data_IF_047449350141
#
_entry.id   IF_047449350141
#
_cell.length_a   1.000
_cell.length_b   1.000
_cell.length_c   1.000
_cell.angle_alpha   90.00
_cell.angle_beta   90.00
_cell.angle_gamma   90.00
#
_symmetry.space_group_name_H-M   'P 1'
#
loop_
_entity.id
_entity.type
_entity.pdbx_description
1 polymer ?
#
# COMPACT_ATOMS: atom_id res chain seq x y z
N UNK A 1 -13.52 19.42 14.32
CA UNK A 1 -12.11 19.41 15.11
C UNK A 1 -12.35 18.24 16.07
N UNK A 2 -13.63 18.14 17.06
CA UNK A 2 -13.24 16.84 18.01
C UNK A 2 -13.17 15.29 17.02
N UNK A 3 -14.37 15.13 15.87
CA UNK A 3 -14.59 14.17 15.03
C UNK A 3 -13.03 13.87 14.35
N UNK A 4 -12.59 14.71 14.04
CA UNK A 4 -11.09 14.13 13.27
C UNK A 4 -10.00 13.62 14.59
N UNK A 5 -10.05 14.65 15.44
CA UNK A 5 -9.15 13.86 16.66
C UNK A 5 -9.47 12.29 16.85
N UNK A 6 -10.47 12.04 17.15
CA UNK A 6 -11.27 10.78 17.49
C UNK A 6 -10.95 9.55 15.96
N UNK A 7 -11.01 10.25 14.60
CA UNK A 7 -11.00 9.35 13.58
C UNK A 7 -9.36 9.27 13.39
N UNK A 8 -8.41 9.96 13.43
CA UNK A 8 -6.92 9.98 13.81
C UNK A 8 -6.29 9.00 15.07
N UNK A 9 -6.75 9.37 16.14
CA UNK A 9 -7.04 8.36 17.28
C UNK A 9 -7.48 6.60 17.32
N UNK A 10 -8.76 6.51 16.49
CA UNK A 10 -9.00 5.24 15.91
C UNK A 10 -7.84 4.94 15.15
N UNK A 11 -7.20 5.45 14.08
CA UNK A 11 -6.15 4.87 12.76
C UNK A 11 -5.11 4.53 13.54
N UNK A 12 -4.31 5.31 14.63
CA UNK A 12 -3.19 5.23 15.40
C UNK A 12 -3.37 3.47 15.98
N UNK A 13 -4.41 4.00 16.86
CA UNK A 13 -4.91 2.42 18.17
C UNK A 13 -4.82 0.94 16.95
N UNK A 14 -5.40 1.37 15.88
CA UNK A 14 -5.79 0.32 14.79
C UNK A 14 -4.46 0.17 14.01
N UNK A 15 -3.33 0.99 14.13
CA UNK A 15 -2.03 0.58 13.49
C UNK A 15 -1.01 0.16 14.70
N UNK A 16 -1.21 0.35 15.39
CA UNK A 16 -0.60 -0.15 17.43
C UNK A 16 -0.78 -1.96 16.56
N UNK A 17 -2.84 -2.26 17.29
CA UNK A 17 -3.18 -3.63 16.67
C UNK A 17 -2.50 -4.39 15.90
N UNK A 18 -2.68 -3.81 14.47
CA UNK A 18 -1.75 -4.49 13.63
C UNK A 18 -0.46 -5.07 13.89
N UNK A 19 -0.29 -4.23 14.45
CA UNK A 19 1.92 -4.76 14.47
C UNK A 19 1.81 -5.63 15.62
N UNK A 20 1.01 -5.74 16.84
CA UNK A 20 1.19 -6.41 17.63
C UNK A 20 0.35 -7.78 17.64
N UNK A 21 -0.44 -8.45 16.78
CA UNK A 21 -1.26 -9.24 16.29
C UNK A 21 -0.38 -10.54 15.58
N UNK A 22 -0.28 -11.41 15.69
CA UNK A 22 0.56 -12.35 15.52
C UNK A 22 -0.70 -13.30 14.61
N UNK A 23 -2.20 -12.94 14.10
CA UNK A 23 -2.98 -13.18 13.53
C UNK A 23 -3.11 -12.57 12.08
N UNK A 24 -3.21 -12.99 10.99
CA UNK A 24 -3.24 -12.56 9.61
C UNK A 24 -4.41 -11.67 9.45
N UNK A 25 -5.33 -12.39 9.97
CA UNK A 25 -7.12 -11.66 9.74
C UNK A 25 -6.98 -10.22 10.72
N UNK A 26 -6.92 -10.78 11.67
CA UNK A 26 -6.80 -9.65 12.48
C UNK A 26 -6.12 -8.35 12.49
N UNK A 27 -5.17 -9.10 11.63
CA UNK A 27 -3.78 -7.59 11.60
C UNK A 27 -4.61 -7.23 10.31
N UNK A 28 -4.99 -7.65 9.41
CA UNK A 28 -5.84 -6.84 8.49
C UNK A 28 -7.35 -6.31 8.66
N UNK A 29 -7.74 -6.74 9.63
CA UNK A 29 -8.95 -6.24 9.63
C UNK A 29 -8.90 -4.96 10.65
N UNK A 30 -7.23 -4.94 11.23
CA UNK A 30 -6.81 -3.65 11.89
C UNK A 30 -6.65 -2.60 10.97
N UNK A 31 -6.21 -3.16 10.03
CA UNK A 31 -5.46 -2.44 8.79
C UNK A 31 -6.81 -1.91 8.22
N UNK A 32 -7.47 -2.69 7.84
CA UNK A 32 -9.12 -1.82 7.52
C UNK A 32 -9.47 -0.87 8.12
N UNK A 33 -9.71 -1.28 9.16
CA UNK A 33 -10.00 -0.05 10.24
C UNK A 33 -9.06 1.26 10.32
N UNK A 34 -8.19 0.80 10.15
CA UNK A 34 -7.11 2.10 10.41
C UNK A 34 -6.97 2.85 9.04
N UNK A 35 -7.45 2.18 8.01
CA UNK A 35 -7.58 3.17 6.12
C UNK A 35 -9.12 3.51 6.56
N UNK A 36 -10.21 3.21 6.70
CA UNK A 36 -11.30 3.38 6.68
C UNK A 36 -11.74 4.74 7.39
N UNK A 37 -10.42 5.32 9.09
CA UNK A 37 -10.59 6.03 9.72
C UNK A 37 -10.15 7.26 8.69
N UNK A 38 -8.81 6.74 8.15
CA UNK A 38 -7.95 7.97 7.75
C UNK A 38 -9.23 8.29 6.13
N UNK A 39 -10.12 7.29 5.42
CA UNK A 39 -10.34 7.69 4.61
C UNK A 39 -11.71 9.02 5.16
N UNK A 40 -12.24 8.51 6.25
CA UNK A 40 -13.44 9.29 7.03
C UNK A 40 -12.52 10.21 7.13
N UNK A 41 -11.66 10.70 8.12
CA UNK A 41 -11.34 12.24 8.07
C UNK A 41 -10.96 13.15 6.65
N UNK A 42 -10.40 12.34 5.67
CA UNK A 42 -10.14 13.02 4.76
C UNK A 42 -11.59 13.94 3.92
N UNK A 43 -12.63 13.22 4.19
CA UNK A 43 -14.12 13.20 3.79
C UNK A 43 -14.31 14.68 5.44
N UNK A 44 -14.47 14.00 5.99
CA UNK A 44 -14.54 15.59 6.88
C UNK A 44 -13.38 16.82 6.66
N UNK A 45 -12.51 16.76 6.61
CA UNK A 45 -12.03 17.67 6.12
C UNK A 45 -12.34 18.48 4.38
N UNK A 46 -12.37 17.59 3.24
CA UNK A 46 -13.35 17.84 2.49
C UNK A 46 -14.45 18.82 2.86
N UNK A 47 -15.37 18.10 3.64
CA UNK A 47 -16.47 18.93 3.86
C UNK A 47 -16.72 20.20 4.84
N UNK A 48 -15.45 20.42 5.32
CA UNK A 48 -15.20 22.06 5.86
C UNK A 48 -14.27 22.62 5.30
N UNK A 49 -13.61 22.31 4.30
CA UNK A 49 -11.92 23.00 3.62
C UNK A 49 -13.01 23.26 2.36
N UNK A 50 -13.87 22.08 1.10
CA UNK A 50 -14.03 22.55 0.26
C UNK A 50 -12.59 21.86 -0.92
N UNK A 51 -11.63 21.72 -0.39
CA UNK A 51 -10.33 21.45 -1.10
C UNK A 51 -10.63 20.26 -1.68
N UNK A 52 -9.87 20.14 -2.89
CA UNK A 52 -9.97 18.67 -4.03
C UNK A 52 -8.82 18.13 -3.75
N UNK A 53 -7.78 18.87 -2.85
CA UNK A 53 -6.94 17.70 -2.82
C UNK A 53 -7.16 16.43 -1.85
N UNK A 54 -8.44 16.81 -0.63
CA UNK A 54 -9.00 15.54 0.36
C UNK A 54 -9.73 15.16 -0.47
N UNK A 55 -10.43 15.14 -1.81
CA UNK A 55 -11.04 14.48 -2.45
C UNK A 55 -10.47 13.37 -2.77
N UNK A 56 -8.94 13.34 -3.44
CA UNK A 56 -8.07 12.72 -3.82
C UNK A 56 -7.54 11.42 -3.15
N UNK A 57 -7.51 12.10 -1.83
CA UNK A 57 -7.27 11.39 -0.32
C UNK A 57 -8.14 10.50 -0.05
N UNK A 58 -9.52 10.68 0.19
CA UNK A 58 -10.52 9.86 0.73
C UNK A 58 -10.99 8.96 -0.37
N UNK A 59 -10.73 9.15 -1.53
CA UNK A 59 -10.97 8.26 -2.92
C UNK A 59 -9.74 7.11 -2.41
N UNK A 60 -8.52 7.80 -2.80
CA UNK A 60 -7.46 6.52 -2.83
C UNK A 60 -7.91 5.60 -1.15
N UNK A 61 -8.15 5.93 -0.07
CA UNK A 61 -7.93 5.00 1.07
C UNK A 61 -9.33 4.59 1.29
N UNK A 62 -10.76 4.98 0.37
CA UNK A 62 -11.25 4.37 0.66
C UNK A 62 -11.74 2.92 -0.52
N UNK A 63 -10.53 3.24 -1.80
CA UNK A 63 -10.60 1.83 -2.54
C UNK A 63 -9.32 1.17 -1.95
N UNK A 64 -8.61 1.49 -0.83
CA UNK A 64 -7.84 0.67 -0.26
C UNK A 64 -8.44 -0.24 1.11
N UNK A 65 -9.41 0.18 1.81
CA UNK A 65 -9.94 -0.37 2.43
C UNK A 65 -10.93 -1.36 1.79
N UNK A 66 -11.95 -0.87 0.74
CA UNK A 66 -12.33 -1.81 0.15
C UNK A 66 -11.87 -3.16 -0.66
N UNK A 67 -10.87 -2.92 -0.76
CA UNK A 67 -9.50 -4.17 -1.63
C UNK A 67 -9.27 -5.01 0.13
N UNK A 68 -8.75 -4.33 0.94
CA UNK A 68 -8.72 -4.55 2.44
C UNK A 68 -9.79 -5.92 2.26
N UNK A 69 -11.06 -5.16 2.34
CA UNK A 69 -12.80 -6.27 2.87
C UNK A 69 -12.61 -6.92 1.99
N UNK A 70 -12.51 -6.73 1.01
CA UNK A 70 -12.85 -8.23 -0.17
C UNK A 70 -11.83 -9.03 -0.14
N UNK A 71 -10.43 -8.85 0.23
CA UNK A 71 -9.50 -9.60 0.06
C UNK A 71 -9.65 -10.55 1.82
N UNK A 72 -10.53 -10.08 2.76
CA UNK A 72 -11.06 -10.30 3.86
C UNK A 72 -11.80 -11.34 3.64
N UNK A 73 -12.90 -11.10 2.96
CA UNK A 73 -14.17 -11.84 2.75
C UNK A 73 -14.23 -12.73 1.50
N UNK A 74 -13.31 -12.78 0.76
CA UNK A 74 -12.67 -13.78 -0.48
C UNK A 74 -11.42 -14.56 0.24
N UNK A 75 -11.16 -14.90 1.56
CA UNK A 75 -10.13 -15.18 2.19
C UNK A 75 -9.35 -16.88 1.30
N UNK A 76 -10.10 -17.09 0.24
CA UNK A 76 -9.29 -18.06 -0.81
C UNK A 76 -8.03 -16.92 -1.93
N UNK A 77 -8.25 -15.67 -1.69
CA UNK A 77 -7.95 -14.61 -2.88
C UNK A 77 -6.32 -14.55 -2.77
N UNK A 78 -5.64 -14.85 -1.01
CA UNK A 78 -4.51 -14.92 -0.45
C UNK A 78 -3.76 -16.20 -1.60
N UNK A 79 -4.02 -17.24 -1.31
CA UNK A 79 -3.72 -18.29 -2.01
C UNK A 79 -3.53 -18.48 -3.71
N UNK A 80 -3.70 -17.58 -4.26
CA UNK A 80 -3.57 -17.20 -5.84
C UNK A 80 -3.17 -16.30 -6.00
N UNK A 81 -2.07 -16.37 -6.89
CA UNK A 81 -1.15 -15.06 -6.76
C UNK A 81 -1.45 -14.30 -8.15
N UNK A 82 -2.48 -14.91 -9.06
CA UNK A 82 -3.17 -13.84 -10.03
C UNK A 82 -3.96 -13.39 -9.61
N UNK A 83 -5.44 -13.83 -8.36
CA UNK A 83 -6.14 -13.49 -8.67
C UNK A 83 -5.90 -11.88 -7.46
N UNK A 84 -4.67 -12.28 -6.90
CA UNK A 84 -4.14 -11.10 -6.39
C UNK A 84 -3.49 -9.85 -6.62
N UNK A 85 -2.49 -10.38 -8.52
CA UNK A 85 -2.19 -9.33 -9.07
C UNK A 85 -3.56 -8.48 -9.47
N UNK A 86 -4.24 -8.62 -10.25
CA UNK A 86 -5.51 -8.68 -10.73
C UNK A 86 -6.13 -7.47 -9.70
N UNK A 87 -6.61 -7.87 -8.47
CA UNK A 87 -6.94 -6.71 -7.73
C UNK A 87 -6.08 -5.64 -7.09
N UNK A 88 -4.71 -6.11 -7.43
CA UNK A 88 -3.84 -4.98 -6.99
C UNK A 88 -3.81 -4.18 -8.36
N UNK A 89 -3.62 -4.70 -9.53
CA UNK A 89 -4.03 -3.87 -10.86
C UNK A 89 -5.40 -2.87 -10.69
N UNK A 90 -6.49 -3.64 -10.56
CA UNK A 90 -7.72 -2.95 -10.49
C UNK A 90 -7.74 -2.05 -9.69
N UNK A 91 -7.27 -2.13 -8.21
CA UNK A 91 -6.94 -0.91 -7.28
C UNK A 91 -6.42 0.15 -7.72
N UNK A 92 -5.10 -0.24 -7.98
CA UNK A 92 -4.75 0.75 -8.89
C UNK A 92 -5.13 1.53 -9.82
N UNK A 93 -5.49 0.89 -11.31
CA UNK A 93 -5.85 1.51 -12.08
C UNK A 93 -7.26 2.74 -11.48
N UNK A 94 -8.48 1.78 -10.55
CA UNK A 94 -9.22 2.73 -10.30
C UNK A 94 -8.51 4.03 -9.11
N UNK A 95 -7.85 3.98 -8.64
CA UNK A 95 -7.10 5.12 -7.52
C UNK A 95 -7.08 6.38 -8.67
N UNK A 96 -5.68 5.58 -10.17
CA UNK A 96 -5.19 6.68 -10.76
C UNK A 96 -6.30 7.25 -11.58
N UNK A 97 -7.46 6.90 -12.09
CA UNK A 97 -8.79 6.84 -12.87
C UNK A 97 -8.84 8.06 -11.94
N UNK A 98 -9.63 7.74 -10.46
CA UNK A 98 -10.18 8.41 -10.53
C UNK A 98 -9.71 9.61 -9.54
N UNK A 99 -8.28 9.86 -9.69
CA UNK A 99 -7.39 11.14 -9.35
C UNK A 99 -7.90 11.84 -10.37
N UNK A 100 -7.63 10.77 -11.60
CA UNK A 100 -7.47 12.15 -12.76
C UNK A 100 -8.83 13.03 -12.88
N UNK A 101 -9.80 12.03 -12.87
CA UNK A 101 -11.24 12.42 -12.95
C UNK A 101 -11.67 13.65 -12.31
N UNK A 102 -10.99 13.62 -10.48
CA UNK A 102 -10.91 14.58 -9.87
C UNK A 102 -10.53 15.50 -10.36
N UNK A 103 -9.10 15.94 -10.62
CA UNK A 103 -8.37 17.02 -11.10
C UNK A 103 -9.24 17.42 -11.69
N UNK A 104 -9.79 16.69 -13.45
CA UNK A 104 -10.54 17.07 -14.55
C UNK A 104 -12.01 18.13 -13.85
N UNK A 105 -12.48 17.30 -12.71
CA UNK A 105 -13.62 18.03 -12.23
C UNK A 105 -13.39 19.15 -11.44
N UNK A 106 -12.84 19.45 -10.76
CA UNK A 106 -12.09 20.51 -10.05
C UNK A 106 -11.52 21.59 -10.67
N UNK A 107 -10.90 20.98 -12.02
CA UNK A 107 -10.29 22.37 -12.84
C UNK A 107 -9.04 23.22 -12.17
N UNK A 108 -8.39 22.14 -11.30
CA UNK A 108 -7.45 22.25 -10.33
C UNK A 108 -5.86 21.86 -11.17
N UNK A 109 -4.76 22.43 -11.02
CA UNK A 109 -3.49 22.31 -11.60
C UNK A 109 -2.97 21.08 -10.79
N UNK A 110 -2.26 20.11 -11.13
CA UNK A 110 -2.12 18.79 -10.46
C UNK A 110 -1.18 19.31 -10.02
N UNK A 111 -1.14 19.02 -8.51
CA UNK A 111 -0.27 19.39 -7.56
C UNK A 111 0.75 18.36 -7.12
N UNK A 112 2.50 18.25 -6.87
CA UNK A 112 3.25 17.12 -6.78
C UNK A 112 2.75 16.21 -5.66
N UNK A 113 1.90 16.67 -4.70
CA UNK A 113 1.44 16.36 -3.44
C UNK A 113 0.26 15.43 -3.90
N UNK A 114 -0.54 15.37 -4.39
CA UNK A 114 -1.82 14.68 -5.21
C UNK A 114 -0.96 13.59 -5.92
N UNK A 115 0.38 13.61 -6.53
CA UNK A 115 1.15 12.52 -6.60
C UNK A 115 1.28 11.54 -5.91
N UNK A 116 1.30 11.82 -4.93
CA UNK A 116 2.22 10.65 -3.34
C UNK A 116 1.60 9.27 -3.12
N UNK A 117 0.23 9.73 -3.12
CA UNK A 117 -0.85 8.51 -3.08
C UNK A 117 -0.91 7.64 -3.83
N UNK A 118 -0.96 7.81 -4.92
CA UNK A 118 -0.67 6.98 -6.24
C UNK A 118 0.84 6.73 -6.40
N UNK A 119 2.20 6.64 -6.59
CA UNK A 119 3.02 6.16 -6.03
C UNK A 119 2.93 5.71 -4.70
N UNK A 120 2.65 5.55 -3.76
CA UNK A 120 2.40 5.15 -2.43
C UNK A 120 1.65 3.72 -3.01
N UNK A 121 0.44 3.56 -3.59
CA UNK A 121 -0.72 2.96 -3.66
C UNK A 121 0.49 1.79 -4.78
N UNK A 122 0.81 2.29 -6.13
CA UNK A 122 1.77 1.57 -7.01
C UNK A 122 2.86 0.60 -6.14
N UNK A 123 3.83 1.54 -5.84
CA UNK A 123 4.44 0.60 -4.74
C UNK A 123 3.61 -0.56 -3.55
N UNK A 124 2.84 -0.37 -3.20
CA UNK A 124 1.79 -1.32 -2.29
C UNK A 124 1.36 -2.61 -2.96
N UNK A 125 1.05 -2.10 -4.43
CA UNK A 125 0.49 -3.23 -5.72
C UNK A 125 1.66 -3.97 -5.72
N UNK A 126 2.38 -3.33 -6.26
CA UNK A 126 4.22 -3.69 -6.47
C UNK A 126 4.51 -5.17 -5.54
N UNK A 127 4.73 -4.61 -4.09
CA UNK A 127 5.00 -5.22 -3.40
C UNK A 127 3.91 -6.60 -3.23
N UNK A 128 2.64 -6.21 -2.95
CA UNK A 128 1.76 -7.46 -2.84
C UNK A 128 2.27 -8.77 -3.98
N UNK A 129 2.45 -7.82 -5.43
CA UNK A 129 2.47 -8.59 -6.59
C UNK A 129 3.80 -9.84 -6.43
N UNK A 130 4.42 -9.25 -5.68
CA UNK A 130 5.44 -9.89 -5.84
C UNK A 130 5.65 -11.01 -5.03
N UNK A 131 6.06 -12.24 -5.56
CA UNK A 131 6.74 -13.44 -4.76
C UNK A 131 7.86 -13.37 -3.66
N UNK A 132 8.67 -12.47 -3.87
CA UNK A 132 9.96 -11.66 -3.18
C UNK A 132 9.93 -11.20 -2.25
N UNK A 133 9.73 -11.96 -0.98
CA UNK A 133 9.48 -11.21 0.53
C UNK A 133 10.26 -10.01 0.79
N UNK A 134 11.65 -10.22 0.08
CA UNK A 134 12.33 -8.98 0.41
C UNK A 134 11.84 -8.22 -0.59
N UNK A 135 11.56 -8.29 -1.30
CA UNK A 135 10.76 -6.79 -2.44
C UNK A 135 9.74 -6.44 -2.11
N UNK A 136 8.54 -7.21 -1.58
CA UNK A 136 7.35 -6.91 -0.55
C UNK A 136 8.06 -5.93 0.24
N UNK A 137 8.74 -6.43 1.02
CA UNK A 137 9.00 -5.84 2.55
C UNK A 137 9.88 -4.24 2.26
N UNK A 138 10.73 -3.95 0.96
CA UNK A 138 11.02 -2.91 0.36
C UNK A 138 9.64 -2.52 -0.03
N UNK A 139 8.80 -2.68 -1.19
CA UNK A 139 7.80 -1.88 -1.33
C UNK A 139 7.01 -1.62 -0.48
N UNK A 140 7.05 -2.42 1.03
CA UNK A 140 5.72 -1.64 1.98
C UNK A 140 6.78 -0.72 2.54
N UNK A 141 7.71 -0.18 2.66
CA UNK A 141 8.84 0.58 3.09
C UNK A 141 8.82 1.95 2.72
N UNK A 142 9.07 1.52 1.26
CA UNK A 142 8.88 2.89 0.43
C UNK A 142 7.19 3.43 0.09
N UNK A 143 6.59 2.56 0.33
CA UNK A 143 5.10 2.84 0.67
C UNK A 143 4.80 3.41 1.57
N UNK A 144 5.37 2.99 2.70
CA UNK A 144 5.16 3.90 4.08
C UNK A 144 5.42 5.25 3.86
N UNK A 145 6.57 5.36 3.83
CA UNK A 145 7.33 6.70 3.77
C UNK A 145 6.79 7.86 2.50
N UNK A 146 5.97 7.62 1.68
CA UNK A 146 5.67 8.23 0.51
C UNK A 146 4.08 8.51 1.30
N UNK A 147 3.65 7.63 1.48
CA UNK A 147 2.51 7.98 2.45
C UNK A 147 2.45 8.88 3.79
N UNK A 148 3.69 8.79 4.33
CA UNK A 148 3.81 9.55 5.23
C UNK A 148 3.95 10.89 5.25
N UNK A 149 4.91 11.03 4.16
CA UNK A 149 5.13 12.44 3.43
C UNK A 149 3.64 12.98 3.00
N UNK A 150 2.83 11.82 1.91
CA UNK A 150 1.52 12.72 1.40
C UNK A 150 0.76 13.09 3.12
N UNK A 151 0.48 12.00 4.04
CA UNK A 151 -0.10 12.32 5.37
C UNK A 151 0.55 13.79 6.32
N UNK A 152 1.96 14.17 5.90
CA UNK A 152 2.26 15.36 6.28
C UNK A 152 2.08 16.65 5.79
N UNK A 153 1.67 16.22 4.58
CA UNK A 153 1.40 17.71 3.45
C UNK A 153 0.13 18.13 3.59
N UNK A 154 -0.90 17.07 4.43
CA UNK A 154 -2.17 17.13 4.32
C UNK A 154 -2.69 17.19 5.90
N UNK A 155 -1.25 17.28 6.45
CA UNK A 155 -2.23 17.44 8.08
C UNK A 155 -2.60 16.73 8.51
N UNK A 156 -2.91 15.23 7.92
CA UNK A 156 -3.11 13.83 8.02
C UNK A 156 -2.49 12.87 9.28
N UNK A 157 -2.65 13.30 10.48
CA UNK A 157 -1.38 13.09 11.84
C UNK A 157 -1.92 11.55 12.11
N UNK A 158 -2.95 11.15 11.85
CA UNK A 158 -3.22 9.71 12.06
C UNK A 158 -2.85 8.48 11.16
N UNK A 159 -2.60 9.60 9.44
CA UNK A 159 -2.38 8.58 8.35
C UNK A 159 -0.85 8.46 8.65
N UNK A 160 0.00 9.52 9.44
CA UNK A 160 1.48 9.69 9.38
C UNK A 160 1.96 8.52 10.39
N UNK A 161 0.99 8.63 11.46
CA UNK A 161 1.25 7.76 12.47
C UNK A 161 1.19 6.15 12.22
N UNK A 162 0.24 5.58 11.07
CA UNK A 162 -0.06 4.72 10.88
C UNK A 162 0.97 4.15 10.27
N UNK A 163 1.64 5.24 9.17
CA UNK A 163 2.31 4.47 8.19
C UNK A 163 3.76 4.38 8.83
N UNK A 164 4.46 5.42 9.54
CA UNK A 164 5.56 5.40 10.70
C UNK A 164 5.70 4.20 11.67
N UNK A 165 4.50 3.55 12.32
CA UNK A 165 4.29 2.56 12.83
C UNK A 165 4.47 1.46 12.38
N UNK A 166 3.26 0.88 11.40
CA UNK A 166 2.63 -0.18 10.63
C UNK A 166 3.52 -0.59 9.64
N UNK A 167 3.84 0.72 9.11
CA UNK A 167 4.71 0.05 7.45
C UNK A 167 5.95 0.44 7.40
N UNK A 168 7.03 1.30 8.11
CA UNK A 168 8.02 2.10 8.24
C UNK A 168 8.42 1.11 9.00
N UNK A 169 8.11 1.27 10.46
CA UNK A 169 8.54 0.64 11.65
C UNK A 169 8.53 -0.87 11.45
N UNK A 170 7.58 -1.48 11.48
CA UNK A 170 7.52 -3.08 11.29
C UNK A 170 8.32 -3.59 10.11
N UNK A 171 8.34 -2.75 9.11
CA UNK A 171 8.86 -3.36 7.82
C UNK A 171 10.25 -3.10 8.47
N UNK A 172 10.70 -2.01 9.35
CA UNK A 172 12.94 -1.97 9.49
C UNK A 172 12.93 -3.07 10.73
N UNK A 173 11.84 -3.51 11.38
CA UNK A 173 12.41 -4.54 12.02
C UNK A 173 12.02 -5.95 11.80
N UNK A 174 11.40 -6.45 10.73
CA UNK A 174 11.51 -7.04 9.75
C UNK A 174 13.00 -7.48 8.57
N UNK A 175 13.11 -6.45 8.18
CA UNK A 175 14.68 -6.24 7.21
C UNK A 175 15.82 -6.66 8.22
N UNK A 176 15.83 -6.10 9.80
CA UNK A 176 16.90 -6.27 10.40
C UNK A 176 16.64 -7.85 11.31
N UNK A 177 15.68 -8.33 11.59
CA UNK A 177 15.33 -9.94 12.12
C UNK A 177 15.87 -10.59 10.58
N UNK A 178 15.49 -10.68 9.93
CA UNK A 178 15.67 -11.54 8.77
C UNK A 178 16.94 -11.24 7.98
N UNK A 179 17.76 -10.36 8.41
CA UNK A 179 19.18 -9.89 7.52
C UNK A 179 19.08 -9.68 6.34
N UNK A 180 17.67 -9.22 5.91
CA UNK A 180 17.61 -9.00 4.33
C UNK A 180 18.53 -8.37 3.70
N UNK A 181 19.38 -9.28 3.06
CA UNK A 181 20.30 -8.34 1.21
C UNK A 181 19.87 -6.67 0.63
N UNK A 182 21.58 -5.86 1.27
CA UNK A 182 20.65 -4.82 0.05
C UNK A 182 20.83 -4.97 -1.08
N UNK A 183 19.94 -3.64 -1.67
CA UNK A 183 19.22 -3.70 -3.22
C UNK A 183 20.33 -4.13 -4.16
N UNK A 184 21.37 -3.92 -4.20
CA UNK A 184 22.38 -4.35 -5.22
C UNK A 184 22.85 -6.03 -5.29
N UNK A 185 22.67 -6.11 -4.14
CA UNK A 185 22.89 -7.66 -3.88
C UNK A 185 21.58 -8.81 -4.30
N UNK A 186 20.05 -7.91 -5.00
CA UNK A 186 19.47 -8.46 -5.26
C UNK A 186 18.93 -8.63 -6.16
N UNK A 187 19.42 -7.60 -7.15
CA UNK A 187 19.64 -7.40 -8.84
C UNK A 187 20.39 -8.25 -9.31
N UNK A 188 21.88 -8.53 -8.64
CA UNK A 188 22.61 -9.51 -9.10
C UNK A 188 21.93 -11.20 -9.01
N UNK A 189 21.61 -11.14 -7.61
CA UNK A 189 20.52 -12.37 -7.56
C UNK A 189 19.31 -12.96 -8.63
N UNK A 190 18.76 -11.89 -8.75
CA UNK A 190 17.89 -11.62 -10.13
C UNK A 190 18.36 -12.26 -11.07
N UNK A 191 19.36 -11.46 -11.81
CA UNK A 191 20.08 -11.63 -13.06
C UNK A 191 20.80 -13.29 -13.33
N UNK A 192 21.26 -14.04 -11.98
CA UNK A 192 21.21 -15.01 -11.84
C UNK A 192 20.80 -15.96 -11.86
N UNK A 193 19.46 -15.57 -11.02
CA UNK A 193 17.99 -16.45 -11.18
C UNK A 193 17.42 -16.67 -12.97
N UNK A 194 17.64 -15.26 -13.76
CA UNK A 194 17.01 -15.49 -15.22
C UNK A 194 18.11 -16.33 -15.90
N UNK A 195 19.17 -16.75 -15.42
CA UNK A 195 20.63 -17.10 -16.80
C UNK A 195 20.24 -18.40 -16.11
N UNK A 196 19.69 -19.12 -14.83
CA UNK A 196 19.74 -20.40 -14.44
C UNK A 196 18.21 -20.55 -15.04
N UNK A 197 17.63 -20.24 -14.74
CA UNK A 197 15.74 -20.52 -15.60
C UNK A 197 15.97 -20.55 -17.35
N UNK A 198 16.98 -19.41 -18.24
CA UNK A 198 17.62 -20.03 -19.43
C UNK A 198 18.32 -21.37 -20.03
N UNK A 199 19.27 -21.74 -18.48
CA UNK A 199 20.04 -22.40 -19.00
C UNK A 199 18.80 -23.95 -19.19
N UNK A 200 18.12 -24.07 -17.59
CA UNK A 200 17.05 -25.39 -17.50
C UNK A 200 16.41 -25.67 -18.33
N UNK A 201 15.46 -24.07 -19.58
CA UNK A 201 15.09 -24.44 -20.59
C UNK A 201 15.28 -24.71 -21.93
N UNK A 202 16.86 -24.42 -21.79
CA UNK A 202 17.68 -25.23 -22.92
C UNK A 202 18.25 -26.67 -22.82
N UNK A 203 18.83 -26.77 -21.86
CA UNK A 203 18.62 -28.43 -21.03
C UNK A 203 17.54 -29.38 -21.56
N UNK A 204 16.28 -29.10 -21.59
CA UNK A 204 14.95 -29.38 -21.63
C UNK A 204 14.34 -29.67 -23.03
N UNK A 205 14.69 -27.82 -23.90
CA UNK A 205 14.45 -28.60 -24.82
C UNK A 205 15.51 -29.24 -26.05
N UNK A 206 16.97 -29.54 -25.37
CA UNK A 206 17.81 -30.50 -25.97
C UNK A 206 17.09 -31.79 -25.54
N UNK A 207 16.46 -32.32 -25.03
CA UNK A 207 15.97 -33.93 -24.25
C UNK A 207 14.42 -33.92 -25.38
N UNK A 208 14.32 -32.98 -26.12
CA UNK A 208 12.81 -32.95 -26.93
C UNK A 208 13.17 -33.75 -28.02
N UNK A 209 14.48 -32.86 -28.81
CA UNK A 209 15.14 -33.28 -30.29
C UNK A 209 15.76 -35.04 -29.53
#
# INVERSE_FOLDING_TARGET
>A
MIAQILLQLISAVASIGRVKTSSHVVSRRFNALALGAVAADFGVKYAHTGRPDFVVGLIVFVVLTVRTLLILGFGKIEGNTFRRRVACAVAFLVCTAASIAGQFYFSEPIRPVTLLPLVGVGLGCLGEASNNMVVRRRCVFAMGCTMAAFGLAMEAWGLVFKNLVSDVGATIYSINKYRDPPLPALAVGARRGVVKAKFCLRARMRQIR
#
